data_IF_307133680625
#
_entry.id   IF_307133680625
#
_cell.length_a   1.000
_cell.length_b   1.000
_cell.length_c   1.000
_cell.angle_alpha   90.00
_cell.angle_beta   90.00
_cell.angle_gamma   90.00
#
_symmetry.space_group_name_H-M   'P 1'
#
loop_
_entity.id
_entity.type
_entity.pdbx_description
1 polymer ?
#
# COMPACT_ATOMS: atom_id res chain seq x y z
N UNK A 1 -5.98 10.27 21.59
CA UNK A 1 -4.92 8.92 21.51
C UNK A 1 -3.23 8.99 21.14
N UNK A 2 -2.82 10.36 22.28
CA UNK A 2 -1.08 9.72 22.41
C UNK A 2 -0.71 9.45 22.87
N UNK A 3 -1.58 8.33 23.84
CA UNK A 3 -1.12 7.25 24.69
C UNK A 3 -1.51 6.20 24.34
N UNK A 4 -1.87 6.00 22.57
CA UNK A 4 -2.06 4.79 21.88
C UNK A 4 -0.77 4.23 21.49
N UNK A 5 -0.10 5.32 21.39
CA UNK A 5 0.85 5.22 20.15
C UNK A 5 2.38 5.51 21.38
N UNK A 6 3.02 5.67 22.27
CA UNK A 6 4.45 6.07 23.10
C UNK A 6 4.12 5.28 23.65
N UNK A 7 3.32 4.25 24.49
CA UNK A 7 3.11 3.01 25.49
C UNK A 7 2.31 1.67 24.97
N UNK A 8 3.56 0.54 26.05
CA UNK A 8 3.45 -0.42 25.54
C UNK A 8 2.36 -1.15 26.15
N UNK A 9 2.15 -0.47 27.45
CA UNK A 9 0.80 -1.05 28.45
C UNK A 9 -0.29 -0.72 27.73
N UNK A 10 -1.70 -1.73 28.05
CA UNK A 10 -2.85 -1.57 28.51
C UNK A 10 -3.38 -2.61 27.26
N UNK A 11 -4.65 -2.41 26.87
CA UNK A 11 -5.41 -3.51 25.89
C UNK A 11 -6.23 -2.34 24.75
N UNK A 12 -6.25 -2.74 23.44
CA UNK A 12 -7.01 -1.59 22.51
C UNK A 12 -7.74 -2.78 21.96
N UNK A 13 -9.24 -2.14 22.04
CA UNK A 13 -10.34 -2.52 20.89
C UNK A 13 -10.01 -2.69 19.25
N UNK A 14 -10.65 -3.81 19.08
CA UNK A 14 -10.49 -3.75 17.59
C UNK A 14 -10.59 -2.96 16.69
N UNK A 15 -11.91 -1.91 17.39
CA UNK A 15 -11.91 -0.94 16.26
C UNK A 15 -11.00 0.38 16.69
N UNK A 16 -9.88 0.77 17.49
CA UNK A 16 -9.12 1.68 17.97
C UNK A 16 -7.68 0.98 17.67
N UNK A 17 -7.38 -0.31 17.44
CA UNK A 17 -6.66 -0.81 16.63
C UNK A 17 -6.64 -0.29 15.59
N UNK A 18 -7.59 -0.41 14.43
CA UNK A 18 -8.21 -0.10 12.78
C UNK A 18 -7.62 1.47 12.35
N UNK A 19 -8.30 1.93 13.78
CA UNK A 19 -8.03 3.51 13.42
C UNK A 19 -6.83 4.03 13.97
N UNK A 20 -5.89 3.56 14.42
CA UNK A 20 -4.33 3.98 14.70
C UNK A 20 -3.74 3.37 13.57
N UNK A 21 -4.31 1.98 13.18
CA UNK A 21 -3.25 1.69 11.91
C UNK A 21 -3.62 2.57 10.93
N UNK A 22 -4.95 2.82 10.59
CA UNK A 22 -4.95 4.07 9.01
C UNK A 22 -4.17 4.74 9.63
N UNK A 23 -4.47 5.68 10.52
CA UNK A 23 -3.57 6.88 11.24
C UNK A 23 -2.11 6.85 10.18
N UNK A 24 -1.38 5.48 11.08
CA UNK A 24 -0.20 5.33 10.88
C UNK A 24 -0.06 4.91 9.22
N UNK A 25 -0.77 4.13 8.50
CA UNK A 25 -0.85 3.94 7.09
C UNK A 25 -0.62 5.47 6.29
N UNK A 26 -1.39 5.96 6.67
CA UNK A 26 -1.76 7.45 5.86
C UNK A 26 -0.50 8.54 6.15
N UNK A 27 0.28 8.46 7.14
CA UNK A 27 1.28 8.97 7.47
C UNK A 27 2.41 8.64 6.62
N UNK A 28 2.63 7.26 6.51
CA UNK A 28 3.58 6.45 5.95
C UNK A 28 3.30 6.41 4.17
N UNK A 29 2.49 6.38 3.99
CA UNK A 29 2.08 6.87 2.82
C UNK A 29 2.51 8.11 2.57
N UNK A 30 2.24 9.27 3.15
CA UNK A 30 2.62 10.81 2.95
C UNK A 30 4.71 10.60 2.79
N UNK A 31 4.65 10.00 3.59
CA UNK A 31 6.37 10.01 4.11
C UNK A 31 7.17 9.50 2.20
N UNK A 32 6.35 8.07 1.75
CA UNK A 32 6.34 7.26 0.53
C UNK A 32 6.46 8.22 -0.45
N UNK A 33 5.79 9.19 -0.41
CA UNK A 33 5.65 10.37 -1.59
C UNK A 33 6.26 11.21 -1.15
N UNK A 34 7.31 11.90 -0.32
CA UNK A 34 8.14 12.81 0.09
C UNK A 34 9.63 13.18 -1.40
N UNK A 35 10.10 12.06 -1.17
CA UNK A 35 11.22 11.81 -2.81
C UNK A 35 10.45 12.56 -4.00
N UNK A 36 8.82 12.96 -3.80
CA UNK A 36 8.71 13.27 -5.16
C UNK A 36 8.51 15.00 -5.49
N UNK A 37 8.34 15.08 -3.96
CA UNK A 37 8.79 16.67 -3.89
C UNK A 37 10.06 17.34 -3.47
N UNK A 38 10.72 16.67 -2.95
CA UNK A 38 12.58 17.06 -2.56
C UNK A 38 13.54 15.78 -2.18
N UNK A 39 13.94 15.30 -2.42
CA UNK A 39 15.23 14.96 -1.90
C UNK A 39 15.83 14.94 -0.36
N UNK A 40 15.77 16.46 -0.15
CA UNK A 40 16.65 17.01 0.54
C UNK A 40 15.41 16.64 1.87
N UNK A 41 14.18 16.30 1.88
CA UNK A 41 13.40 16.16 2.57
C UNK A 41 13.17 14.24 2.87
N UNK A 42 13.56 13.39 2.30
CA UNK A 42 14.01 12.15 1.80
C UNK A 42 15.00 11.49 3.02
N UNK A 43 15.78 12.87 3.28
CA UNK A 43 16.74 12.57 4.37
C UNK A 43 16.11 12.47 5.93
N UNK A 44 14.89 13.01 5.81
CA UNK A 44 14.45 13.24 6.82
C UNK A 44 13.30 12.18 7.02
N UNK A 45 13.15 11.86 6.06
CA UNK A 45 12.24 10.15 6.13
C UNK A 45 12.24 9.29 7.11
N UNK A 46 13.71 8.95 7.28
CA UNK A 46 14.87 7.90 7.60
C UNK A 46 14.57 7.65 9.44
N UNK A 47 14.81 8.98 10.19
CA UNK A 47 14.50 9.06 11.53
C UNK A 47 12.59 9.34 11.70
N UNK A 48 11.93 9.38 10.84
CA UNK A 48 10.41 9.31 10.90
C UNK A 48 10.32 8.03 10.86
N UNK A 49 10.47 7.27 10.04
CA UNK A 49 10.16 6.05 9.62
C UNK A 49 10.95 5.30 10.75
N UNK A 50 11.95 5.62 11.78
CA UNK A 50 12.15 5.05 13.29
C UNK A 50 10.85 5.38 14.26
N UNK A 51 10.31 6.25 14.31
CA UNK A 51 9.53 6.85 15.31
C UNK A 51 8.24 6.48 14.80
N UNK A 52 7.79 5.77 13.65
CA UNK A 52 6.86 5.14 12.96
C UNK A 52 6.72 3.86 13.02
N UNK A 53 7.80 3.22 12.82
CA UNK A 53 8.13 2.11 13.79
C UNK A 53 8.17 1.47 14.95
N UNK A 54 8.52 2.42 15.72
CA UNK A 54 7.94 2.74 17.17
C UNK A 54 6.48 2.24 17.73
N UNK A 55 6.02 3.08 16.77
CA UNK A 55 4.34 3.57 16.98
C UNK A 55 3.49 2.11 16.12
N UNK A 56 3.89 1.39 15.41
CA UNK A 56 3.76 0.12 14.68
C UNK A 56 3.51 -0.55 16.02
N UNK A 57 5.16 -0.74 16.31
CA UNK A 57 5.51 -1.90 17.78
C UNK A 57 4.31 -1.78 19.21
N UNK A 58 4.36 -0.51 19.58
CA UNK A 58 3.26 -0.29 20.38
C UNK A 58 1.90 -0.78 20.47
N UNK A 59 1.18 -0.48 19.04
CA UNK A 59 0.07 -0.23 18.07
C UNK A 59 -0.42 -2.09 18.35
N UNK A 60 0.32 -2.80 17.99
CA UNK A 60 0.63 -4.56 17.48
C UNK A 60 0.41 -5.13 18.99
N UNK A 61 1.60 -4.57 19.80
CA UNK A 61 1.82 -5.08 21.45
C UNK A 61 0.22 -4.97 22.15
N UNK A 62 0.24 -3.92 22.05
CA UNK A 62 -1.60 -4.02 22.58
C UNK A 62 -2.38 -4.60 22.33
N UNK A 63 -2.79 -4.71 21.02
CA UNK A 63 -3.60 -5.48 20.30
C UNK A 63 -3.12 -6.82 20.38
N UNK A 64 -2.39 -7.83 20.38
CA UNK A 64 -2.05 -9.05 21.10
C UNK A 64 -2.34 -9.00 22.65
N UNK A 65 -1.89 -8.35 23.56
CA UNK A 65 -2.08 -8.10 25.04
C UNK A 65 -3.92 -8.33 24.79
N UNK A 66 -4.67 -8.05 24.37
CA UNK A 66 -5.85 -7.56 24.35
C UNK A 66 -6.66 -8.96 23.89
N UNK A 67 -5.77 -9.73 23.11
CA UNK A 67 -5.39 -11.13 22.61
C UNK A 67 -5.43 -12.44 23.77
N UNK A 68 -4.75 -12.14 24.92
CA UNK A 68 -4.05 -12.79 25.80
C UNK A 68 -2.74 -12.81 25.37
N UNK A 69 -1.79 -12.50 24.21
CA UNK A 69 -0.98 -13.08 23.66
C UNK A 69 0.52 -12.40 24.36
N UNK A 70 1.52 -12.70 24.30
CA UNK A 70 2.90 -11.54 24.55
C UNK A 70 2.83 -10.86 23.47
N UNK A 71 3.28 -9.49 23.62
CA UNK A 71 4.05 -8.82 22.70
C UNK A 71 5.63 -9.41 22.11
N UNK A 72 5.76 -10.33 22.18
CA UNK A 72 7.40 -10.91 21.77
C UNK A 72 6.41 -11.88 20.34
N UNK A 73 5.09 -11.96 19.99
CA UNK A 73 4.39 -11.95 18.92
C UNK A 73 4.73 -11.17 17.88
N UNK A 74 4.75 -9.77 18.37
CA UNK A 74 4.76 -8.96 17.21
C UNK A 74 6.22 -8.73 16.80
N UNK A 75 6.81 -9.55 17.09
CA UNK A 75 8.21 -9.97 15.78
C UNK A 75 7.61 -10.62 14.89
N UNK A 76 7.01 -11.62 15.25
CA UNK A 76 5.93 -12.86 13.98
C UNK A 76 5.25 -12.15 13.43
N UNK A 77 4.56 -11.03 13.42
CA UNK A 77 3.56 -9.99 12.92
C UNK A 77 4.94 -9.26 11.82
N UNK A 78 5.94 -9.20 12.33
CA UNK A 78 6.45 -8.21 11.59
C UNK A 78 6.99 -9.29 10.51
N UNK A 79 7.34 -10.02 10.65
CA UNK A 79 8.63 -11.29 9.85
C UNK A 79 6.92 -11.26 9.23
N UNK A 80 6.17 -12.05 8.92
CA UNK A 80 4.85 -11.80 7.94
C UNK A 80 5.04 -10.70 6.90
N UNK A 81 4.90 -9.38 7.86
CA UNK A 81 4.59 -8.38 7.45
C UNK A 81 5.71 -7.92 6.09
N UNK A 82 6.67 -8.45 7.00
CA UNK A 82 7.62 -8.24 5.49
C UNK A 82 7.56 -8.94 4.67
N UNK A 83 7.54 -10.27 4.65
CA UNK A 83 7.16 -11.33 3.45
C UNK A 83 6.24 -10.63 2.06
N UNK A 84 4.75 -10.03 2.96
CA UNK A 84 3.81 -9.61 2.03
C UNK A 84 4.39 -8.29 1.44
N UNK A 85 5.32 -7.57 2.19
CA UNK A 85 5.63 -5.96 2.08
C UNK A 85 6.68 -6.85 0.37
N UNK A 86 7.78 -7.57 0.58
CA UNK A 86 8.37 -8.39 -0.30
C UNK A 86 7.84 -8.74 -1.59
N UNK A 87 6.44 -9.43 -1.46
CA UNK A 87 5.79 -9.76 -2.51
C UNK A 87 4.93 -8.83 -3.19
N UNK A 88 4.36 -7.92 -2.39
CA UNK A 88 3.96 -6.32 -2.97
C UNK A 88 5.34 -5.87 -3.83
N UNK A 89 6.00 -5.11 -3.59
CA UNK A 89 7.40 -5.09 -4.22
C UNK A 89 7.31 -5.56 -5.60
N UNK A 90 7.57 -6.65 -5.75
CA UNK A 90 7.85 -7.73 -6.28
C UNK A 90 6.95 -7.46 -7.80
N UNK A 91 5.64 -7.65 -6.74
CA UNK A 91 4.41 -7.66 -8.07
C UNK A 91 4.21 -5.94 -9.09
N UNK A 92 4.69 -5.00 -8.06
CA UNK A 92 4.68 -3.61 -8.12
C UNK A 92 5.90 -3.83 -9.55
N UNK A 93 6.98 -4.49 -9.35
CA UNK A 93 8.08 -4.16 -10.41
C UNK A 93 7.71 -5.17 -11.66
N UNK A 94 6.84 -5.98 -11.54
CA UNK A 94 6.59 -6.89 -12.63
C UNK A 94 5.72 -6.23 -13.26
N UNK A 95 4.35 -5.45 -12.71
CA UNK A 95 3.53 -5.15 -13.24
C UNK A 95 4.01 -3.00 -14.14
N UNK A 96 4.88 -2.74 -13.32
CA UNK A 96 5.16 -1.44 -14.23
C UNK A 96 6.33 -1.60 -15.02
N UNK A 97 6.92 -3.04 -15.00
CA UNK A 97 8.55 -3.20 -15.66
C UNK A 97 9.27 -2.16 -15.33
N UNK A 98 9.51 -2.34 -14.46
CA UNK A 98 10.61 -1.57 -13.93
C UNK A 98 11.90 -2.56 -13.52
N UNK A 99 12.88 -1.75 -14.14
CA UNK A 99 14.18 -2.18 -14.71
C UNK A 99 15.69 -1.90 -12.85
N UNK A 100 15.56 -3.08 -11.82
CA UNK A 100 15.92 -2.48 -10.74
C UNK A 100 17.46 -2.02 -11.24
N UNK A 101 17.80 -3.00 -12.50
CA UNK A 101 19.65 -2.63 -12.83
C UNK A 101 19.52 -1.13 -13.14
N UNK A 102 18.83 -0.53 -13.49
CA UNK A 102 18.91 0.88 -13.93
C UNK A 102 18.52 1.56 -12.75
N UNK A 103 18.53 1.66 -11.49
CA UNK A 103 18.66 2.29 -10.35
C UNK A 103 19.81 2.21 -9.64
N UNK A 104 20.27 0.31 -10.20
CA UNK A 104 21.67 0.37 -9.22
C UNK A 104 22.53 0.79 -10.13
N UNK A 105 22.69 0.95 -11.11
CA UNK A 105 23.72 1.60 -12.35
C UNK A 105 23.90 3.40 -12.18
N UNK A 106 22.41 3.37 -11.86
CA UNK A 106 22.88 5.09 -11.68
C UNK A 106 23.42 5.11 -10.22
N UNK A 107 22.76 4.56 -9.87
CA UNK A 107 23.85 4.55 -8.10
C UNK A 107 24.91 4.52 -8.15
N UNK A 108 25.34 3.26 -9.01
CA UNK A 108 27.15 3.17 -9.24
C UNK A 108 27.77 4.35 -9.92
N UNK A 109 27.54 4.62 -11.02
CA UNK A 109 27.60 6.00 -11.94
C UNK A 109 28.44 6.97 -10.88
N UNK A 110 27.31 7.38 -9.88
CA UNK A 110 27.97 8.42 -8.85
C UNK A 110 29.43 8.05 -8.04
N UNK A 111 29.55 7.05 -7.98
CA UNK A 111 30.95 6.62 -7.61
C UNK A 111 31.10 6.64 -5.98
N UNK A 112 32.01 7.56 -5.02
CA UNK A 112 31.75 7.18 -3.97
C UNK A 112 30.82 8.76 -3.53
N UNK A 113 29.90 9.57 -4.18
CA UNK A 113 29.28 10.68 -3.99
C UNK A 113 28.00 10.06 -3.32
N UNK A 114 27.81 9.48 -2.13
CA UNK A 114 26.54 8.92 -1.35
C UNK A 114 25.31 10.30 -1.73
N UNK A 115 25.90 11.09 -1.70
CA UNK A 115 24.40 12.16 -2.34
C UNK A 115 23.87 12.13 -3.66
N UNK A 116 24.79 12.40 -4.82
CA UNK A 116 24.90 12.26 -6.20
C UNK A 116 24.04 10.76 -6.72
N UNK A 117 24.59 9.28 -5.82
CA UNK A 117 24.23 8.38 -5.50
C UNK A 117 22.46 8.47 -5.40
N UNK A 118 21.99 8.64 -4.11
CA UNK A 118 21.01 8.63 -3.61
C UNK A 118 19.93 9.48 -4.50
N UNK A 119 20.39 10.68 -5.59
CA UNK A 119 20.01 11.46 -5.98
C UNK A 119 19.44 11.00 -7.36
N UNK A 120 20.81 10.19 -7.93
CA UNK A 120 20.22 10.03 -9.06
C UNK A 120 19.48 8.57 -9.43
N UNK A 121 19.56 7.67 -8.27
CA UNK A 121 18.32 6.36 -7.55
C UNK A 121 17.11 6.83 -8.01
N UNK A 122 16.81 7.95 -6.85
CA UNK A 122 15.63 8.22 -6.53
C UNK A 122 14.87 9.00 -7.98
N UNK A 123 16.00 9.70 -8.81
CA UNK A 123 15.34 10.01 -9.84
C UNK A 123 14.55 9.09 -10.99
N UNK A 124 15.92 8.04 -11.55
CA UNK A 124 15.68 6.76 -11.66
C UNK A 124 14.70 5.41 -11.39
N UNK A 125 14.36 6.05 -10.22
CA UNK A 125 13.12 5.52 -9.68
C UNK A 125 11.59 6.22 -9.16
N UNK A 126 11.65 7.46 -9.57
CA UNK A 126 10.69 8.16 -9.52
C UNK A 126 9.16 7.32 -10.42
N UNK A 127 9.00 6.58 -11.31
CA UNK A 127 7.97 6.09 -12.02
C UNK A 127 7.68 5.14 -10.71
N UNK A 128 8.18 4.26 -10.16
CA UNK A 128 7.61 3.57 -9.11
C UNK A 128 7.50 3.74 -7.91
N UNK A 129 7.33 5.33 -7.35
CA UNK A 129 7.81 5.88 -6.23
C UNK A 129 6.19 5.39 -5.65
N UNK A 130 5.46 6.32 -6.65
CA UNK A 130 3.45 6.22 -6.65
C UNK A 130 3.02 4.73 -6.55
N UNK A 131 3.02 4.08 -7.50
CA UNK A 131 2.89 2.40 -7.44
C UNK A 131 3.04 1.98 -6.70
N UNK A 132 4.39 2.21 -5.62
CA UNK A 132 4.83 1.51 -4.72
C UNK A 132 4.41 1.70 -3.66
N UNK A 133 4.34 3.25 -3.23
CA UNK A 133 3.30 3.98 -2.33
C UNK A 133 2.19 2.89 -1.86
N UNK A 134 1.47 2.36 -2.84
CA UNK A 134 0.00 2.69 -3.14
C UNK A 134 -0.09 0.65 -2.23
N UNK A 135 1.30 0.19 -3.33
CA UNK A 135 1.03 -1.32 -3.07
C UNK A 135 1.40 -1.45 -1.38
N UNK A 136 2.38 -0.20 -0.71
CA UNK A 136 2.56 -0.16 0.49
C UNK A 136 1.50 -0.52 1.49
N UNK A 137 0.25 0.69 1.33
CA UNK A 137 -1.06 1.06 1.81
C UNK A 137 -1.40 -0.16 1.96
N UNK A 138 -1.82 -0.70 0.91
CA UNK A 138 -2.85 -1.84 0.78
C UNK A 138 -2.41 -2.62 1.49
N UNK A 139 -0.59 -3.48 0.92
CA UNK A 139 -0.41 -4.52 1.91
C UNK A 139 -0.47 -4.16 3.16
N UNK A 140 -0.19 -3.09 3.87
CA UNK A 140 -0.05 -2.43 5.33
C UNK A 140 -1.76 -2.82 6.30
N UNK A 141 -2.63 -2.45 5.20
CA UNK A 141 -3.98 -2.42 5.59
C UNK A 141 -4.80 -3.98 5.39
N UNK A 142 -4.13 -4.76 4.79
CA UNK A 142 -4.28 -6.14 4.58
C UNK A 142 -3.75 -6.87 6.04
N UNK A 143 -2.40 -6.47 6.17
CA UNK A 143 -1.97 -7.08 7.36
C UNK A 143 -2.78 -6.49 8.77
N UNK A 144 -2.92 -5.48 8.79
CA UNK A 144 -3.86 -5.12 10.25
C UNK A 144 -5.04 -5.34 10.06
N UNK A 145 -6.44 -5.54 8.90
CA UNK A 145 -7.67 -6.23 8.62
C UNK A 145 -7.40 -7.97 8.89
N UNK A 146 -6.28 -8.54 8.45
CA UNK A 146 -6.29 -10.02 9.22
C UNK A 146 -5.53 -10.22 10.39
N UNK A 147 -4.95 -9.32 10.89
CA UNK A 147 -4.41 -9.44 12.53
C UNK A 147 -5.31 -9.01 13.12
N UNK A 148 -6.08 -8.23 13.24
CA UNK A 148 -7.78 -7.96 13.38
C UNK A 148 -8.52 -8.63 13.59
N UNK A 149 -9.03 -9.98 12.60
CA UNK A 149 -9.41 -11.27 12.41
C UNK A 149 -9.08 -12.08 13.04
N UNK A 150 -8.10 -12.21 13.01
CA UNK A 150 -7.21 -13.44 13.53
C UNK A 150 -7.10 -13.44 14.90
N UNK A 151 -6.44 -12.36 15.20
CA UNK A 151 -6.67 -12.27 17.20
C UNK A 151 -8.01 -11.81 17.89
N UNK A 152 -8.61 -12.33 18.43
CA UNK A 152 -10.06 -12.38 19.24
C UNK A 152 -9.63 -11.83 20.62
N UNK A 153 -10.71 -10.97 20.92
CA UNK A 153 -10.15 -10.05 21.94
C UNK A 153 -10.81 -11.18 23.17
N UNK A 154 -9.98 -11.23 23.88
CA UNK A 154 -9.74 -11.84 25.47
C UNK A 154 -11.37 -11.14 26.19
N UNK A 155 -12.96 -11.70 26.65
CA UNK A 155 -13.69 -11.02 27.16
C UNK A 155 -13.68 -11.08 28.50
N UNK A 156 -12.55 -11.77 29.58
CA UNK A 156 -12.16 -11.52 30.52
C UNK A 156 -10.89 -10.53 30.88
N UNK A 157 -10.82 -10.14 32.28
CA UNK A 157 -10.00 -9.25 32.57
C UNK A 157 -8.37 -10.02 32.65
N UNK A 158 -7.36 -9.57 31.69
CA UNK A 158 -5.96 -10.39 31.92
C UNK A 158 -5.18 -9.29 32.42
N UNK A 159 -3.74 -10.08 32.70
CA UNK A 159 -2.39 -8.98 33.26
C UNK A 159 -2.49 -7.96 32.41
N UNK A 160 -2.84 -7.47 31.62
CA UNK A 160 -2.46 -6.40 30.87
C UNK A 160 -3.81 -5.51 30.76
N UNK A 161 -4.82 -5.58 31.20
CA UNK A 161 -5.66 -4.46 31.73
C UNK A 161 -6.86 -5.24 32.05
N UNK A 162 -8.10 -3.80 31.85
CA UNK A 162 -9.33 -4.57 31.92
C UNK A 162 -9.77 -5.00 30.59
N UNK A 163 -10.80 -5.69 30.64
CA UNK A 163 -11.87 -6.10 29.26
C UNK A 163 -12.18 -4.67 28.33
N UNK A 164 -11.75 -5.22 27.32
CA UNK A 164 -12.01 -4.07 26.38
C UNK A 164 -13.69 -3.42 26.08
N UNK A 165 -14.38 -4.54 25.92
CA UNK A 165 -15.62 -4.13 25.67
C UNK A 165 -16.42 -3.42 27.20
N UNK A 166 -15.92 -3.33 28.53
CA UNK A 166 -15.99 -2.60 29.49
C UNK A 166 -15.33 -1.36 29.65
N UNK A 167 -14.41 -1.44 28.54
CA UNK A 167 -13.33 0.26 28.50
C UNK A 167 -13.99 1.38 27.35
N UNK A 168 -14.61 -0.07 26.41
CA UNK A 168 -15.05 1.32 25.05
C UNK A 168 -16.63 1.35 25.31
N UNK A 169 -17.60 1.42 26.09
CA UNK A 169 -18.98 1.49 26.71
C UNK A 169 -18.52 3.22 27.31
N UNK A 170 -17.20 3.53 27.43
CA UNK A 170 -16.84 5.25 28.26
C UNK A 170 -16.07 5.80 27.31
N UNK A 171 -16.23 5.38 26.11
CA UNK A 171 -15.65 5.92 25.04
C UNK A 171 -16.55 6.04 23.58
N UNK A 172 -17.58 6.94 23.87
CA UNK A 172 -18.31 6.59 22.42
C UNK A 172 -17.73 7.91 21.63
N UNK A 173 -17.33 7.37 20.44
CA UNK A 173 -16.79 8.63 19.70
C UNK A 173 -16.49 8.01 18.52
N UNK A 174 -16.10 6.80 18.02
CA UNK A 174 -15.57 6.51 16.44
C UNK A 174 -16.28 6.01 15.34
N UNK A 175 -17.61 6.28 15.16
CA UNK A 175 -17.83 6.23 13.97
C UNK A 175 -17.45 6.48 12.77
N UNK A 176 -17.04 7.95 12.75
CA UNK A 176 -16.98 8.68 11.61
C UNK A 176 -15.79 8.80 10.76
N UNK A 177 -14.82 7.94 11.41
CA UNK A 177 -13.42 8.21 11.48
C UNK A 177 -13.00 6.85 10.44
N UNK A 178 -14.03 5.60 10.40
CA UNK A 178 -13.94 4.83 9.12
C UNK A 178 -14.23 5.22 8.26
N UNK A 179 -15.37 5.59 7.97
CA UNK A 179 -16.03 6.63 6.46
C UNK A 179 -14.60 7.14 5.79
N UNK A 180 -13.91 7.81 6.62
CA UNK A 180 -12.88 8.84 6.09
C UNK A 180 -11.61 7.94 5.76
N UNK A 181 -11.44 6.38 6.61
CA UNK A 181 -10.39 5.68 5.74
C UNK A 181 -10.50 4.71 4.96
N UNK A 182 -11.97 4.67 4.46
CA UNK A 182 -12.84 3.68 3.49
C UNK A 182 -12.49 4.65 2.10
N UNK A 183 -13.10 5.91 2.05
CA UNK A 183 -12.68 7.22 1.25
C UNK A 183 -11.44 7.27 0.87
N UNK A 184 -10.09 7.36 1.92
CA UNK A 184 -8.86 7.07 1.54
C UNK A 184 -8.34 5.99 0.58
N UNK A 185 -8.71 5.14 0.99
CA UNK A 185 -8.37 3.73 0.24
C UNK A 185 -9.27 3.93 -1.07
N UNK A 186 -10.70 4.11 -1.14
CA UNK A 186 -10.94 4.39 -2.79
C UNK A 186 -10.55 5.58 -3.54
N UNK A 187 -10.07 6.83 -3.28
CA UNK A 187 -9.24 7.74 -3.56
C UNK A 187 -8.01 7.48 -4.00
N UNK A 188 -7.32 6.77 -3.11
CA UNK A 188 -6.44 5.80 -3.72
C UNK A 188 -6.22 5.10 -4.63
N UNK A 189 -7.00 4.36 -4.88
CA UNK A 189 -7.26 3.21 -5.71
C UNK A 189 -7.77 4.57 -6.88
N UNK A 190 -8.19 4.99 -7.18
CA UNK A 190 -8.90 6.46 -8.00
C UNK A 190 -7.48 7.20 -8.49
N UNK A 191 -6.79 7.30 -7.91
CA UNK A 191 -5.37 7.58 -8.25
C UNK A 191 -4.51 6.65 -9.29
N UNK A 192 -4.87 5.37 -8.85
CA UNK A 192 -4.34 4.11 -9.52
C UNK A 192 -4.55 4.45 -10.58
N UNK A 193 -5.94 4.43 -11.08
CA UNK A 193 -6.89 4.33 -12.14
C UNK A 193 -6.26 5.64 -13.31
N UNK A 194 -6.49 6.93 -12.43
CA UNK A 194 -5.86 7.89 -13.08
C UNK A 194 -4.24 8.20 -13.29
N UNK A 195 -3.68 7.85 -13.07
CA UNK A 195 -2.07 7.11 -13.46
C UNK A 195 -1.80 6.40 -14.37
N UNK A 196 -2.48 5.62 -13.88
CA UNK A 196 -2.15 4.07 -15.20
C UNK A 196 -3.12 4.87 -16.26
N UNK A 197 -3.58 5.90 -17.02
CA UNK A 197 -4.25 6.01 -17.93
C UNK A 197 -3.54 6.75 -19.00
N UNK A 198 -2.98 7.61 -18.31
CA UNK A 198 -1.70 8.49 -18.99
C UNK A 198 -0.88 7.74 -20.10
N UNK A 199 -0.48 6.66 -19.33
CA UNK A 199 0.45 5.23 -19.84
C UNK A 199 -0.26 5.00 -21.07
N UNK A 200 -1.41 4.61 -20.81
CA UNK A 200 -2.59 4.20 -22.10
C UNK A 200 -1.90 5.10 -23.03
N UNK A 201 -1.63 6.35 -23.07
CA UNK A 201 -1.44 7.54 -23.93
C UNK A 201 -0.28 7.65 -24.78
N UNK A 202 0.49 7.12 -24.09
CA UNK A 202 2.03 6.51 -24.41
C UNK A 202 2.52 5.18 -24.88
N UNK A 203 1.61 4.64 -24.66
CA UNK A 203 1.59 2.94 -25.16
C UNK A 203 0.51 3.72 -26.52
N UNK A 204 -0.24 4.63 -27.03
CA UNK A 204 -1.00 4.75 -28.48
C UNK A 204 -0.09 5.50 -29.23
N UNK A 205 1.00 6.39 -28.86
CA UNK A 205 2.09 6.92 -29.27
C UNK A 205 2.79 5.83 -30.19
N UNK A 206 3.49 5.06 -29.21
CA UNK A 206 4.03 4.03 -29.24
C UNK A 206 3.52 2.94 -30.51
N UNK A 207 1.96 2.58 -30.23
CA UNK A 207 0.68 1.79 -31.50
C UNK A 207 1.10 2.69 -32.46
N UNK A 208 1.28 4.06 -32.37
CA UNK A 208 0.95 4.85 -33.77
C UNK A 208 2.59 4.68 -34.49
N UNK A 209 3.80 4.74 -33.78
CA UNK A 209 5.14 5.02 -34.53
C UNK A 209 5.43 3.59 -34.69
N UNK A 210 4.55 2.57 -33.91
CA UNK A 210 4.80 0.70 -35.00
C UNK A 210 4.01 0.22 -35.42
N UNK A 211 2.69 0.90 -35.56
CA UNK A 211 2.05 0.50 -37.13
C UNK A 211 1.83 1.23 -38.18
N UNK A 212 3.08 2.26 -38.08
CA UNK A 212 3.42 3.38 -38.96
C UNK A 212 4.58 2.87 -40.03
N UNK A 213 5.62 1.77 -38.64
CA UNK A 213 6.62 1.39 -39.53
C UNK A 213 6.13 -0.14 -39.91
N UNK A 214 5.16 -1.04 -39.41
CA UNK A 214 4.19 -1.97 -40.00
C UNK A 214 4.04 -1.87 -41.40
N UNK A 215 3.41 -0.78 -41.65
CA UNK A 215 3.01 -0.38 -42.50
C UNK A 215 4.12 -0.38 -44.13
N UNK A 216 5.49 -0.28 -43.41
CA UNK A 216 5.96 -0.30 -44.53
C UNK A 216 6.58 -1.70 -44.87
N UNK A 217 6.35 -2.14 -43.99
CA UNK A 217 6.58 -4.12 -44.32
C UNK A 217 5.85 -5.24 -44.46
N UNK A 218 4.86 -5.16 -44.29
CA UNK A 218 3.39 -6.21 -44.26
C UNK A 218 2.65 -5.75 -44.95
N UNK A 219 2.10 -6.87 -45.96
CA UNK A 219 1.29 -6.61 -46.58
C UNK A 219 -0.16 -5.69 -45.67
N UNK A 220 -1.25 -4.59 -46.48
CA UNK A 220 -2.24 -4.12 -45.78
C UNK A 220 -3.43 -4.87 -45.17
N UNK A 221 -3.33 -6.10 -45.47
CA UNK A 221 -4.11 -7.42 -44.56
C UNK A 221 -3.69 -7.47 -43.24
N UNK A 222 -2.26 -7.84 -43.11
CA UNK A 222 -1.74 -8.40 -42.19
C UNK A 222 -1.97 -7.22 -41.25
N UNK A 223 -1.24 -6.04 -41.36
CA UNK A 223 -1.10 -4.62 -40.48
C UNK A 223 -2.74 -4.53 -40.04
N UNK A 224 -3.61 -4.81 -40.60
CA UNK A 224 -5.19 -4.82 -40.02
C UNK A 224 -5.30 -6.24 -39.97
N UNK A 225 -4.83 -6.96 -39.34
CA UNK A 225 -5.29 -8.13 -38.30
C UNK A 225 -4.58 -8.05 -37.00
N UNK A 226 -3.10 -7.48 -37.47
CA UNK A 226 -2.61 -7.55 -36.31
C UNK A 226 -2.99 -6.09 -35.26
N UNK A 227 -3.34 -5.18 -35.99
CA UNK A 227 -3.54 -3.99 -35.13
C UNK A 227 -5.37 -4.54 -34.11
N UNK A 228 -5.96 -5.41 -35.20
CA UNK A 228 -6.94 -6.09 -34.61
C UNK A 228 -6.77 -7.07 -33.57
N UNK A 229 -5.55 -7.39 -33.21
CA UNK A 229 -5.59 -8.04 -32.58
C UNK A 229 -4.85 -7.80 -30.96
N UNK A 230 -3.97 -6.72 -31.84
CA UNK A 230 -3.44 -5.63 -30.56
C UNK A 230 -4.69 -5.24 -29.80
N UNK A 231 -5.83 -4.21 -30.70
CA UNK A 231 -6.81 -3.97 -29.47
C UNK A 231 -7.51 -5.07 -28.98
N UNK A 232 -7.76 -6.22 -29.34
CA UNK A 232 -8.44 -7.31 -28.55
C UNK A 232 -7.69 -7.58 -27.19
N UNK A 233 -6.55 -7.51 -27.24
CA UNK A 233 -5.69 -7.62 -26.69
C UNK A 233 -6.02 -6.39 -24.90
N UNK A 234 -5.55 -5.50 -25.02
CA UNK A 234 -5.62 -4.12 -25.14
C UNK A 234 -7.21 -4.32 -23.76
N UNK A 235 -8.21 -4.55 -24.54
CA UNK A 235 -9.55 -4.43 -24.13
C UNK A 235 -9.67 -5.53 -22.83
N UNK A 236 -8.89 -6.88 -23.22
CA UNK A 236 -8.94 -8.37 -22.11
C UNK A 236 -8.20 -7.50 -21.30
N UNK A 237 -7.29 -6.91 -21.32
CA UNK A 237 -6.55 -6.61 -19.77
C UNK A 237 -6.76 -5.68 -19.27
N UNK A 238 -7.27 -4.30 -19.59
CA UNK A 238 -8.14 -3.32 -19.24
C UNK A 238 -9.13 -4.19 -18.59
N UNK A 239 -9.77 -4.68 -19.49
CA UNK A 239 -11.48 -5.61 -18.59
C UNK A 239 -11.00 -6.26 -17.49
N UNK A 240 -9.64 -6.87 -17.23
CA UNK A 240 -9.41 -8.04 -16.46
C UNK A 240 -8.92 -7.03 -14.82
N UNK A 241 -8.27 -5.94 -15.46
CA UNK A 241 -8.20 -5.32 -14.22
C UNK A 241 -9.17 -4.40 -13.69
N UNK A 242 -10.22 -3.94 -14.65
CA UNK A 242 -11.31 -3.63 -13.76
C UNK A 242 -12.43 -4.53 -13.23
N UNK A 243 -12.14 -5.57 -13.77
CA UNK A 243 -12.85 -6.87 -12.94
C UNK A 243 -12.34 -7.25 -11.68
N UNK A 244 -11.31 -6.83 -11.61
CA UNK A 244 -10.25 -7.02 -10.30
C UNK A 244 -11.00 -6.10 -9.37
N UNK A 245 -10.72 -5.04 -9.59
CA UNK A 245 -10.89 -3.96 -9.05
C UNK A 245 -12.45 -3.81 -8.39
N UNK A 246 -13.08 -3.87 -9.01
CA UNK A 246 -14.90 -3.96 -9.07
C UNK A 246 -14.90 -5.35 -7.90
N UNK A 247 -14.76 -6.21 -8.36
CA UNK A 247 -14.39 -7.64 -7.57
C UNK A 247 -14.11 -7.11 -5.96
N UNK A 248 -13.55 -6.38 -6.36
CA UNK A 248 -12.85 -5.81 -4.76
C UNK A 248 -13.83 -5.08 -3.65
N UNK A 249 -14.31 -4.25 -5.05
CA UNK A 249 -15.20 -3.35 -4.27
C UNK A 249 -16.69 -4.06 -3.51
N UNK A 250 -16.87 -5.09 -4.49
CA UNK A 250 -18.39 -6.07 -4.57
C UNK A 250 -18.01 -7.22 -3.02
N UNK A 251 -16.78 -7.43 -2.93
CA UNK A 251 -16.51 -7.99 -1.43
C UNK A 251 -16.25 -6.98 -0.37
N UNK A 252 -15.50 -5.64 -0.77
CA UNK A 252 -15.89 -4.39 0.34
C UNK A 252 -16.89 -4.37 0.71
N UNK A 253 -18.21 -4.48 -0.32
CA UNK A 253 -19.63 -3.48 0.20
C UNK A 253 -20.94 -4.90 0.86
N UNK A 254 -20.21 -5.84 0.38
CA UNK A 254 -20.37 -6.88 1.23
C UNK A 254 -19.99 -7.06 2.72
N UNK A 255 -18.93 -6.76 3.09
CA UNK A 255 -18.24 -6.84 4.50
C UNK A 255 -18.91 -5.69 5.00
N UNK A 256 -19.36 -4.30 4.68
CA UNK A 256 -19.98 -3.28 5.05
C UNK A 256 -21.60 -3.68 5.52
N UNK A 257 -22.11 -4.19 4.70
CA UNK A 257 -23.13 -4.84 5.22
C UNK A 257 -23.30 -5.70 5.91
N UNK A 258 -22.40 -6.71 6.46
CA UNK A 258 -22.34 -7.89 7.25
C UNK A 258 -22.36 -7.05 8.15
N UNK A 259 -21.16 -6.14 8.39
CA UNK A 259 -20.99 -5.36 10.07
C UNK A 259 -21.91 -4.63 10.09
N UNK A 260 -23.40 -4.11 9.51
CA UNK A 260 -24.18 -3.24 10.01
C UNK A 260 -25.77 -3.99 10.51
N UNK A 261 -25.15 -5.44 10.72
CA UNK A 261 -26.04 -6.33 11.54
C UNK A 261 -25.79 -6.85 12.18
#
# INVERSE_FOLDING_TARGET
MGNLFFSLKGRISPAQFQQGAIILIVINFALAMLPLVSISFALLAFPISLLLAWMWFSLWSKRLHDAGKSAWMVLLVLLVSFGLSFAATRLVYMVTGFDQATVTAAAQAAGTDIMGAMKASIEAGKSIVLPGAIAGAISTFIIVFLGNMVLKSDPEENQYGLATEKAVKATIGGQNLMIAGTLILISSLFVLYVYITPQIDEIQGFKSSFLGQLTVFAPPETAAQINANIQKWYIFRSLTALSAALGGLSFMFGAIKAMRK
#
